data_IF_350493778091
#
_entry.id   IF_350493778091
#
_cell.length_a   1.000
_cell.length_b   1.000
_cell.length_c   1.000
_cell.angle_alpha   90.00
_cell.angle_beta   90.00
_cell.angle_gamma   90.00
#
_symmetry.space_group_name_H-M   'P 1'
#
loop_
_entity.id
_entity.type
_entity.pdbx_description
1 polymer ?
#
# COMPACT_ATOMS: atom_id res chain seq x y z
N UNK A 1 16.82 25.75 21.64
CA UNK A 1 18.10 24.81 21.45
C UNK A 1 18.03 24.99 20.09
N UNK A 2 19.40 24.99 19.20
CA UNK A 2 19.58 24.90 17.82
C UNK A 2 19.66 23.82 17.40
N UNK A 3 18.70 23.96 16.18
CA UNK A 3 18.07 22.10 15.32
C UNK A 3 19.07 22.16 14.16
N UNK A 4 19.57 20.94 13.83
CA UNK A 4 20.58 20.62 13.35
C UNK A 4 20.39 19.49 12.06
N UNK A 5 20.69 19.72 10.79
CA UNK A 5 19.89 18.53 9.68
C UNK A 5 21.18 17.65 9.36
N UNK A 6 20.85 16.72 9.48
CA UNK A 6 21.61 15.13 8.85
C UNK A 6 21.17 14.52 7.70
N UNK A 7 21.80 13.74 7.62
CA UNK A 7 21.18 12.15 6.99
C UNK A 7 21.25 11.20 7.86
N UNK A 8 20.21 10.47 8.25
CA UNK A 8 20.08 9.09 8.90
C UNK A 8 21.40 8.04 8.49
N UNK A 9 22.23 7.98 9.14
CA UNK A 9 23.23 7.02 9.01
C UNK A 9 22.86 5.66 8.74
N UNK A 10 22.38 5.62 9.80
CA UNK A 10 21.46 4.10 9.59
C UNK A 10 20.53 3.89 11.27
N UNK A 11 19.45 3.00 10.71
CA UNK A 11 18.49 3.26 12.33
C UNK A 11 18.28 1.60 12.40
N UNK A 12 18.22 0.78 13.03
CA UNK A 12 17.85 -0.22 13.51
C UNK A 12 16.57 -0.47 14.01
N UNK A 13 15.41 -1.16 13.02
CA UNK A 13 13.67 -0.57 13.40
C UNK A 13 13.34 -1.86 14.66
N UNK A 14 14.53 -2.81 14.89
CA UNK A 14 14.07 -3.58 15.46
C UNK A 14 14.75 -3.72 17.02
N UNK A 15 15.98 -2.97 17.11
CA UNK A 15 16.55 -2.76 18.29
C UNK A 15 15.80 -0.94 18.47
N UNK A 16 15.69 0.01 17.54
CA UNK A 16 14.98 1.15 18.27
C UNK A 16 16.12 2.05 18.16
N UNK A 17 16.88 1.88 17.74
CA UNK A 17 18.10 3.38 17.84
C UNK A 17 19.25 2.76 16.39
N UNK A 18 19.55 4.07 15.66
CA UNK A 18 20.69 4.20 15.03
C UNK A 18 21.89 5.41 14.92
N UNK A 19 22.18 6.34 13.75
CA UNK A 19 23.27 7.35 13.90
C UNK A 19 22.88 8.11 12.83
N UNK A 20 23.04 9.14 12.93
CA UNK A 20 22.73 10.50 12.11
C UNK A 20 24.12 10.97 11.70
N UNK A 21 24.83 11.12 10.50
CA UNK A 21 25.63 11.86 9.86
C UNK A 21 24.75 13.42 10.01
N UNK A 22 25.17 14.17 10.48
CA UNK A 22 25.41 15.80 10.24
C UNK A 22 25.31 16.49 8.89
N UNK A 23 25.12 17.55 8.82
CA UNK A 23 25.28 17.84 7.59
C UNK A 23 26.62 18.81 6.94
N UNK A 24 27.32 18.92 6.53
CA UNK A 24 28.02 20.00 5.94
C UNK A 24 28.02 21.12 6.75
N UNK A 25 28.71 21.59 6.88
CA UNK A 25 28.99 23.13 8.15
C UNK A 25 27.98 22.99 9.44
N UNK A 26 27.79 21.94 9.85
CA UNK A 26 26.74 21.91 11.49
C UNK A 26 27.61 21.91 11.82
N UNK A 27 27.29 22.61 13.40
CA UNK A 27 28.11 22.35 14.80
C UNK A 27 28.77 20.74 15.15
N UNK A 28 28.81 20.38 14.58
CA UNK A 28 29.03 18.86 14.90
C UNK A 28 29.59 18.02 13.82
N UNK A 29 30.45 17.16 13.93
CA UNK A 29 31.26 16.55 12.96
C UNK A 29 31.17 14.61 12.86
N UNK A 30 30.95 14.56 14.23
CA UNK A 30 31.18 13.22 14.48
C UNK A 30 29.47 12.81 14.10
N UNK A 31 29.08 11.08 13.68
CA UNK A 31 27.97 10.72 13.84
C UNK A 31 27.01 10.74 15.16
N UNK A 32 25.83 11.35 15.23
CA UNK A 32 25.24 11.66 16.67
C UNK A 32 24.46 10.11 16.67
N UNK A 33 24.07 9.50 17.70
CA UNK A 33 23.53 8.53 18.22
C UNK A 33 21.82 8.89 18.34
N UNK A 34 20.84 7.76 17.83
CA UNK A 34 19.57 8.27 17.97
C UNK A 34 18.58 7.35 18.73
N UNK A 35 17.79 7.23 19.11
CA UNK A 35 16.88 6.23 19.89
C UNK A 35 15.42 6.66 19.46
N UNK A 36 14.50 5.29 19.35
CA UNK A 36 13.18 5.39 18.98
C UNK A 36 12.61 6.13 19.53
N UNK A 37 12.42 6.20 20.70
CA UNK A 37 11.35 7.23 21.74
C UNK A 37 12.11 8.47 21.51
N UNK A 38 13.15 9.04 20.79
CA UNK A 38 13.38 10.77 20.57
C UNK A 38 12.84 11.02 18.84
N UNK A 39 12.42 10.22 18.48
CA UNK A 39 11.68 10.09 17.05
C UNK A 39 10.52 10.47 17.09
N UNK A 40 10.36 11.97 16.42
CA UNK A 40 8.44 12.56 16.33
C UNK A 40 7.99 11.89 14.84
N UNK A 41 7.33 10.90 14.84
CA UNK A 41 6.35 10.34 13.80
C UNK A 41 4.97 9.43 14.46
N UNK A 42 3.83 9.70 13.81
CA UNK A 42 3.07 9.35 14.07
C UNK A 42 2.89 7.49 13.64
N UNK A 43 2.76 6.86 14.53
CA UNK A 43 2.67 5.32 14.19
C UNK A 43 3.75 4.71 14.71
N UNK A 44 4.24 3.38 14.13
CA UNK A 44 5.21 2.60 14.35
C UNK A 44 7.21 3.62 13.93
N UNK A 45 7.76 3.75 15.21
CA UNK A 45 8.82 4.82 15.42
C UNK A 45 9.93 4.35 14.16
N UNK A 46 10.54 4.44 13.10
CA UNK A 46 11.21 4.19 12.17
C UNK A 46 11.95 5.14 11.11
N UNK A 47 12.94 5.22 11.52
CA UNK A 47 13.89 6.11 10.05
C UNK A 47 14.62 5.09 9.12
N UNK A 48 14.58 5.50 7.87
CA UNK A 48 15.22 4.83 7.11
C UNK A 48 16.79 5.50 6.63
N UNK A 49 18.02 4.45 6.08
CA UNK A 49 18.67 5.15 5.94
C UNK A 49 18.84 5.99 4.62
N UNK A 50 20.07 6.72 4.79
CA UNK A 50 19.75 8.15 3.95
C UNK A 50 19.02 9.35 4.09
N UNK A 51 17.76 8.96 5.08
CA UNK A 51 16.82 10.38 5.14
C UNK A 51 17.30 11.35 5.61
N UNK A 52 17.17 12.56 4.98
CA UNK A 52 17.44 13.79 5.83
C UNK A 52 15.99 14.03 7.26
N UNK A 53 16.80 14.29 7.98
CA UNK A 53 15.74 14.82 9.50
C UNK A 53 16.83 16.04 9.74
N UNK A 54 15.87 16.21 10.87
CA UNK A 54 15.96 17.56 11.47
C UNK A 54 15.55 17.19 12.93
N UNK A 55 17.08 17.55 13.98
CA UNK A 55 16.94 16.83 15.23
C UNK A 55 17.87 18.58 16.18
N UNK A 56 17.92 17.88 17.27
CA UNK A 56 18.12 18.88 18.05
C UNK A 56 19.34 17.77 19.50
N UNK A 57 20.50 18.27 19.56
CA UNK A 57 21.55 18.05 20.14
C UNK A 57 21.37 18.17 21.83
N UNK A 58 21.14 16.54 22.38
CA UNK A 58 21.08 16.58 23.65
C UNK A 58 21.91 15.33 23.92
N UNK A 59 21.79 15.49 25.27
CA UNK A 59 23.02 14.30 25.87
C UNK A 59 22.57 13.04 26.96
N UNK A 60 23.25 11.96 27.02
CA UNK A 60 22.66 10.95 27.50
C UNK A 60 23.30 11.27 29.09
N UNK A 61 22.51 10.23 29.99
CA UNK A 61 23.07 10.19 31.33
C UNK A 61 24.70 10.21 31.52
N UNK A 62 24.87 9.78 30.64
CA UNK A 62 27.00 9.29 30.72
C UNK A 62 27.23 10.57 29.68
N UNK A 63 27.07 11.80 29.42
CA UNK A 63 27.47 12.62 29.17
C UNK A 63 27.69 12.87 27.45
N UNK A 64 26.84 11.60 26.90
CA UNK A 64 27.27 11.59 25.09
C UNK A 64 26.35 12.21 24.67
N UNK A 65 26.61 13.27 23.45
CA UNK A 65 25.78 13.79 22.48
C UNK A 65 24.56 12.88 21.82
N UNK A 66 23.41 12.81 21.90
CA UNK A 66 22.68 12.00 21.19
C UNK A 66 21.33 13.27 20.40
N UNK A 67 20.51 12.33 19.25
CA UNK A 67 19.67 13.53 18.61
C UNK A 67 18.01 13.50 19.16
N UNK A 68 17.67 14.11 19.89
CA UNK A 68 16.64 14.86 20.80
C UNK A 68 15.18 15.07 19.54
N UNK A 69 13.89 15.42 20.08
CA UNK A 69 13.11 15.84 19.18
C UNK A 69 13.76 15.79 17.48
N UNK A 70 13.58 14.30 17.21
CA UNK A 70 14.19 13.92 15.62
C UNK A 70 13.00 13.93 15.16
N UNK A 71 12.78 15.02 13.75
CA UNK A 71 11.50 15.09 12.82
C UNK A 71 12.05 15.23 11.38
N UNK A 72 11.45 15.26 10.20
CA UNK A 72 11.35 15.19 9.35
C UNK A 72 12.06 17.10 9.22
N UNK A 73 12.62 17.14 8.40
CA UNK A 73 13.00 18.54 7.92
C UNK A 73 12.02 19.45 7.86
N UNK A 74 11.81 20.13 8.58
CA UNK A 74 10.68 21.30 8.84
C UNK A 74 9.87 21.30 10.03
N UNK A 75 10.46 20.37 10.85
CA UNK A 75 9.67 19.69 11.94
C UNK A 75 8.34 19.21 12.18
N UNK A 76 8.33 18.27 11.10
CA UNK A 76 7.05 16.83 10.61
C UNK A 76 7.31 15.74 11.00
N UNK A 77 6.44 15.05 11.23
CA UNK A 77 6.88 13.84 11.56
C UNK A 77 7.42 12.83 10.85
N UNK A 78 8.41 12.20 11.38
CA UNK A 78 8.86 10.73 10.50
C UNK A 78 8.34 9.69 10.10
N UNK A 79 7.68 10.23 9.64
CA UNK A 79 6.57 9.30 8.50
C UNK A 79 7.54 8.52 7.16
N UNK A 80 7.86 7.16 7.34
CA UNK A 80 8.87 6.92 6.40
C UNK A 80 7.36 6.98 5.17
N UNK A 81 9.08 6.94 3.90
CA UNK A 81 8.56 7.04 2.97
C UNK A 81 7.75 5.44 2.31
N UNK A 82 6.81 5.32 2.61
CA UNK A 82 5.98 3.80 2.62
C UNK A 82 6.19 3.95 0.73
N UNK A 83 7.46 3.01 0.14
CA UNK A 83 7.58 2.20 -1.20
C UNK A 83 8.67 2.15 -1.58
N UNK A 84 9.38 1.36 -1.75
CA UNK A 84 10.06 0.97 -2.91
C UNK A 84 9.65 -0.60 -2.65
N UNK A 85 8.94 -1.48 -3.13
CA UNK A 85 8.43 -2.97 -3.35
C UNK A 85 9.90 -3.48 -4.29
N UNK A 86 10.52 -4.99 -3.31
CA UNK A 86 11.24 -5.74 -3.90
C UNK A 86 12.89 -5.39 -4.25
N UNK A 87 13.83 -5.56 -4.15
CA UNK A 87 15.10 -6.50 -4.60
C UNK A 87 15.79 -7.07 -3.23
N UNK A 88 16.03 -8.52 -3.44
CA UNK A 88 16.75 -9.36 -4.33
C UNK A 88 17.56 -10.03 -4.28
N UNK A 89 17.58 -11.44 -4.13
CA UNK A 89 18.90 -12.05 -3.49
C UNK A 89 19.72 -11.87 -2.01
N UNK A 90 19.77 -13.08 -1.42
CA UNK A 90 20.82 -14.54 -1.61
C UNK A 90 21.98 -13.61 -0.81
N UNK A 91 22.77 -14.35 -0.30
CA UNK A 91 22.96 -15.85 0.38
C UNK A 91 24.37 -16.01 1.40
N UNK A 92 23.82 -16.75 2.25
CA UNK A 92 25.34 -17.46 2.36
C UNK A 92 26.38 -17.44 3.86
N UNK A 93 26.29 -18.74 4.82
CA UNK A 93 27.32 -19.04 5.81
C UNK A 93 27.25 -17.88 7.26
N UNK A 94 27.63 -18.53 8.20
CA UNK A 94 27.76 -20.12 8.10
C UNK A 94 28.65 -20.53 9.66
N UNK A 95 28.21 -21.50 10.77
CA UNK A 95 29.00 -22.15 11.70
C UNK A 95 28.97 -21.08 13.29
N UNK A 96 28.17 -22.19 14.02
CA UNK A 96 28.75 -22.81 14.88
C UNK A 96 27.42 -24.19 16.08
N UNK A 97 28.28 -25.02 16.54
CA UNK A 97 26.98 -25.75 17.47
C UNK A 97 26.53 -24.96 18.14
N UNK A 98 25.21 -25.53 17.91
CA UNK A 98 24.41 -25.59 19.15
C UNK A 98 23.18 -26.33 18.94
N UNK A 99 22.84 -27.72 19.13
CA UNK A 99 21.60 -28.42 19.15
C UNK A 99 20.11 -27.45 19.56
N UNK A 100 19.85 -26.97 18.85
CA UNK A 100 18.65 -25.88 19.40
C UNK A 100 18.03 -27.16 20.14
N UNK A 101 17.34 -27.00 20.90
CA UNK A 101 16.71 -27.29 21.92
C UNK A 101 15.39 -27.66 21.62
N UNK A 102 14.49 -28.76 21.52
CA UNK A 102 13.26 -28.97 21.13
C UNK A 102 12.32 -27.93 20.98
N UNK A 103 12.16 -27.44 20.36
CA UNK A 103 11.08 -26.43 20.28
C UNK A 103 9.54 -27.04 20.42
N UNK A 104 9.26 -26.60 21.81
CA UNK A 104 8.07 -26.93 22.03
C UNK A 104 7.04 -26.13 21.37
N UNK A 105 6.38 -27.49 20.68
CA UNK A 105 5.50 -26.99 19.81
C UNK A 105 4.07 -26.50 20.34
N UNK A 106 4.06 -26.84 21.64
CA UNK A 106 2.96 -26.25 22.28
C UNK A 106 2.51 -24.82 22.66
N UNK A 107 3.53 -24.04 22.25
CA UNK A 107 3.45 -22.55 22.29
C UNK A 107 3.19 -21.64 20.89
N UNK A 108 2.65 -22.02 19.92
CA UNK A 108 2.41 -21.85 19.18
C UNK A 108 0.88 -22.27 19.19
N UNK A 109 -0.01 -21.21 19.87
CA UNK A 109 -1.79 -21.37 19.45
C UNK A 109 -1.95 -21.66 17.86
N UNK A 110 -2.63 -22.34 17.19
CA UNK A 110 -2.58 -22.80 15.87
C UNK A 110 -2.48 -21.69 15.11
N UNK A 111 -1.53 -21.90 13.98
CA UNK A 111 -2.21 -20.75 13.41
C UNK A 111 -3.42 -20.19 12.85
N UNK A 112 -3.65 -18.89 13.04
CA UNK A 112 -5.22 -18.39 13.06
C UNK A 112 -5.28 -18.79 11.22
N UNK A 113 -6.43 -19.90 10.93
CA UNK A 113 -6.44 -20.27 9.92
C UNK A 113 -6.10 -19.14 8.95
N UNK A 114 -5.63 -18.63 7.78
CA UNK A 114 -5.54 -17.74 6.86
C UNK A 114 -7.08 -17.88 6.41
N UNK A 115 -8.08 -16.77 6.64
CA UNK A 115 -8.90 -17.08 5.92
C UNK A 115 -9.10 -17.12 4.66
N UNK A 116 -9.30 -18.59 3.90
CA UNK A 116 -9.19 -18.45 1.99
C UNK A 116 -9.86 -17.09 1.82
N UNK A 117 -8.86 -16.74 0.49
CA UNK A 117 -8.93 -15.98 0.07
C UNK A 117 -10.79 -16.02 -0.69
N UNK A 118 -11.70 -14.99 -1.14
CA UNK A 118 -13.02 -14.88 -1.31
C UNK A 118 -12.75 -15.67 -2.61
N UNK A 119 -12.15 -15.97 -3.59
CA UNK A 119 -11.99 -16.43 -4.75
C UNK A 119 -11.94 -17.93 -5.02
N UNK A 120 -11.91 -18.17 -3.63
CA UNK A 120 -10.88 -19.82 -3.07
C UNK A 120 -12.65 -21.01 -3.30
N UNK A 121 -13.55 -19.91 -2.65
CA UNK A 121 -14.93 -20.62 -2.81
C UNK A 121 -15.99 -20.38 -4.00
N UNK A 122 -15.05 -19.37 -5.26
CA UNK A 122 -15.58 -19.82 -6.95
C UNK A 122 -15.77 -21.23 -6.68
N UNK A 123 -16.60 -21.90 -7.68
CA UNK A 123 -16.72 -23.04 -8.47
C UNK A 123 -15.48 -23.14 -9.37
N UNK A 124 -15.04 -24.88 -9.28
CA UNK A 124 -13.56 -24.74 -10.52
C UNK A 124 -14.44 -24.63 -11.83
N UNK A 125 -15.18 -24.58 -12.01
CA UNK A 125 -15.32 -24.19 -14.04
C UNK A 125 -15.50 -22.72 -14.21
N UNK A 126 -15.56 -21.55 -12.79
CA UNK A 126 -15.36 -20.04 -12.75
C UNK A 126 -13.71 -19.94 -12.51
N UNK A 127 -13.15 -20.67 -12.00
CA UNK A 127 -11.90 -20.83 -11.98
C UNK A 127 -10.90 -21.01 -12.96
N UNK A 128 -11.47 -22.06 -13.77
CA UNK A 128 -11.04 -22.37 -14.98
C UNK A 128 -11.01 -21.41 -15.91
N UNK A 129 -12.13 -20.95 -15.85
CA UNK A 129 -12.61 -19.59 -17.20
C UNK A 129 -11.63 -18.40 -16.59
N UNK A 130 -11.72 -18.43 -15.65
CA UNK A 130 -10.47 -17.18 -15.03
C UNK A 130 -9.23 -17.37 -15.87
N UNK A 131 -8.43 -18.62 -15.47
CA UNK A 131 -7.40 -19.19 -15.93
C UNK A 131 -7.29 -18.85 -17.25
N UNK A 132 -8.26 -19.26 -18.05
CA UNK A 132 -7.86 -19.50 -19.34
C UNK A 132 -8.15 -18.18 -20.02
N UNK A 133 -8.68 -17.12 -19.39
CA UNK A 133 -8.72 -15.38 -19.42
C UNK A 133 -7.01 -14.68 -19.04
N UNK A 134 -6.23 -15.76 -18.74
CA UNK A 134 -5.22 -14.80 -18.12
C UNK A 134 -5.66 -13.50 -16.60
N UNK A 135 -6.98 -14.15 -16.21
CA UNK A 135 -7.51 -13.27 -14.77
C UNK A 135 -6.51 -13.57 -13.66
N UNK A 136 -5.67 -12.71 -13.07
CA UNK A 136 -5.06 -13.06 -11.95
C UNK A 136 -6.47 -13.54 -10.35
N UNK A 137 -6.08 -14.22 -10.10
CA UNK A 137 -7.25 -14.63 -8.97
C UNK A 137 -5.70 -14.60 -7.31
N UNK A 138 -4.77 -14.72 -7.86
CA UNK A 138 -3.86 -15.24 -6.39
C UNK A 138 -3.28 -14.46 -5.10
N UNK A 139 -3.93 -13.16 -5.20
CA UNK A 139 -3.31 -12.51 -4.18
C UNK A 139 -4.56 -11.72 -3.26
N UNK A 140 -6.05 -12.40 -3.63
CA UNK A 140 -7.34 -12.28 -2.70
C UNK A 140 -7.83 -10.90 -3.60
N UNK A 141 -7.59 -10.70 -4.91
CA UNK A 141 -8.21 -9.14 -5.52
C UNK A 141 -8.21 -10.05 -6.72
N UNK A 142 -9.38 -9.91 -7.43
CA UNK A 142 -9.47 -9.58 -8.83
C UNK A 142 -9.48 -8.55 -9.59
N UNK A 143 -9.07 -7.95 -10.74
CA UNK A 143 -9.03 -6.87 -11.62
C UNK A 143 -9.48 -7.13 -12.92
N UNK A 144 -10.66 -6.49 -13.53
CA UNK A 144 -11.17 -6.98 -14.30
C UNK A 144 -11.71 -5.50 -15.36
N UNK A 145 -11.29 -5.84 -16.97
CA UNK A 145 -12.33 -4.91 -17.41
C UNK A 145 -13.71 -5.57 -18.30
N UNK A 146 -14.48 -4.93 -18.04
CA UNK A 146 -16.06 -4.92 -18.80
C UNK A 146 -16.53 -3.67 -19.62
N UNK A 147 -16.36 -3.83 -20.85
CA UNK A 147 -16.67 -2.76 -21.92
C UNK A 147 -15.94 -1.69 -21.27
N UNK A 148 -16.62 -0.01 -20.95
CA UNK A 148 -15.93 0.86 -20.92
C UNK A 148 -15.44 1.03 -19.26
N UNK A 149 -15.61 0.09 -18.21
CA UNK A 149 -15.24 0.05 -17.26
C UNK A 149 -14.56 -1.01 -16.23
N UNK A 150 -13.54 -0.79 -15.14
CA UNK A 150 -12.65 -1.52 -14.73
C UNK A 150 -12.84 -1.67 -13.36
N UNK A 151 -12.83 -2.55 -13.16
CA UNK A 151 -13.70 -3.40 -11.53
C UNK A 151 -12.43 -4.18 -10.65
N UNK A 152 -12.45 -3.39 -9.84
CA UNK A 152 -11.45 -4.20 -8.72
C UNK A 152 -12.36 -5.18 -8.28
N UNK A 153 -12.02 -6.51 -7.59
CA UNK A 153 -13.03 -7.04 -6.33
C UNK A 153 -11.71 -7.60 -5.21
N UNK A 154 -11.78 -6.49 -4.31
CA UNK A 154 -10.56 -6.64 -3.21
C UNK A 154 -11.04 -7.79 -2.42
N UNK A 155 -10.00 -7.81 -1.19
CA UNK A 155 -10.57 -8.81 -0.17
C UNK A 155 -11.36 -8.05 0.89
N UNK A 156 -12.22 -8.43 1.59
CA UNK A 156 -13.08 -8.37 2.72
C UNK A 156 -14.34 -7.98 2.11
N UNK A 157 -14.46 -8.02 0.33
CA UNK A 157 -15.41 -7.69 0.39
C UNK A 157 -15.50 -6.16 -0.31
N UNK A 158 -14.45 -5.48 -0.09
CA UNK A 158 -14.12 -4.38 -1.08
C UNK A 158 -13.98 -4.10 -2.50
N UNK A 159 -15.11 -3.11 -3.30
CA UNK A 159 -15.35 -3.20 -4.65
C UNK A 159 -14.90 -1.85 -4.58
N UNK A 160 -13.92 -1.55 -6.20
CA UNK A 160 -13.54 -0.37 -6.49
C UNK A 160 -13.97 -0.24 -8.42
N UNK A 161 -14.23 0.84 -8.79
CA UNK A 161 -14.78 0.97 -10.30
C UNK A 161 -14.26 2.14 -10.81
N UNK A 162 -13.86 2.45 -12.26
CA UNK A 162 -13.12 3.38 -13.00
C UNK A 162 -13.93 3.14 -14.41
N UNK A 163 -14.86 4.03 -14.66
CA UNK A 163 -15.25 4.13 -15.82
C UNK A 163 -14.89 5.23 -16.92
N UNK A 164 -15.10 4.90 -18.34
CA UNK A 164 -14.39 6.05 -19.49
C UNK A 164 -15.18 7.26 -19.15
N UNK A 165 -16.45 6.87 -18.89
CA UNK A 165 -17.24 8.62 -18.62
C UNK A 165 -16.49 9.88 -17.78
N UNK A 166 -15.21 9.07 -16.71
CA UNK A 166 -14.98 9.52 -15.79
C UNK A 166 -15.99 9.63 -14.69
N UNK A 167 -16.04 8.43 -14.29
CA UNK A 167 -17.21 8.25 -12.51
C UNK A 167 -15.85 7.02 -12.12
N UNK A 168 -15.60 6.99 -10.74
CA UNK A 168 -15.42 6.59 -10.17
C UNK A 168 -16.25 5.81 -9.04
N UNK A 169 -16.29 4.81 -8.34
CA UNK A 169 -16.93 4.34 -7.22
C UNK A 169 -16.15 3.45 -6.69
N UNK A 170 -16.71 3.56 -5.19
CA UNK A 170 -15.71 2.68 -4.23
C UNK A 170 -17.26 2.18 -3.83
N UNK A 171 -17.22 1.19 -3.02
CA UNK A 171 -18.42 0.65 -2.31
C UNK A 171 -17.85 -1.05 -1.50
N UNK A 172 -19.06 -1.89 -1.08
CA UNK A 172 -18.54 -3.28 -1.31
C UNK A 172 -19.38 -4.36 -2.31
N UNK A 173 -18.72 -5.27 -2.59
CA UNK A 173 -19.55 -6.54 -3.07
C UNK A 173 -19.73 -7.74 -2.04
N UNK A 174 -20.31 -8.76 -2.79
CA UNK A 174 -20.88 -10.08 -2.38
C UNK A 174 -20.66 -10.68 -4.11
N UNK A 175 -20.09 -11.89 -3.55
CA UNK A 175 -19.52 -12.95 -5.25
C UNK A 175 -20.49 -14.18 -4.53
N UNK A 176 -21.05 -15.18 -5.33
CA UNK A 176 -21.69 -16.82 -5.80
C UNK A 176 -20.93 -17.53 -5.82
N UNK A 177 -21.26 -18.69 -5.79
CA UNK A 177 -19.79 -19.82 -6.09
C UNK A 177 -19.87 -19.87 -7.74
N UNK A 178 -20.93 -19.11 -8.53
CA UNK A 178 -20.97 -19.29 -9.78
C UNK A 178 -20.59 -18.17 -10.33
N UNK A 179 -19.38 -16.98 -9.53
CA UNK A 179 -18.88 -15.90 -9.96
C UNK A 179 -19.86 -14.53 -10.07
N UNK A 180 -20.82 -15.13 -9.82
CA UNK A 180 -21.29 -13.24 -9.59
C UNK A 180 -21.71 -12.53 -8.53
N UNK A 181 -20.91 -11.39 -9.16
CA UNK A 181 -20.31 -10.44 -7.74
C UNK A 181 -21.83 -9.40 -8.24
N UNK A 182 -21.66 -8.99 -6.87
CA UNK A 182 -23.16 -7.91 -6.84
C UNK A 182 -22.73 -6.63 -5.90
N UNK A 183 -22.74 -5.38 -6.11
CA UNK A 183 -22.17 -4.35 -6.04
C UNK A 183 -23.11 -3.55 -5.14
N UNK A 184 -22.59 -2.58 -4.31
CA UNK A 184 -23.28 -1.76 -4.02
C UNK A 184 -22.02 -0.70 -3.37
N UNK A 185 -22.72 0.51 -4.55
CA UNK A 185 -21.51 1.72 -4.36
C UNK A 185 -21.77 2.65 -3.49
N UNK A 186 -20.80 2.89 -2.11
CA UNK A 186 -21.16 3.30 -1.21
C UNK A 186 -20.77 5.11 -1.48
N UNK A 187 -19.43 5.40 -2.26
CA UNK A 187 -19.25 6.55 -2.40
C UNK A 187 -18.88 6.50 -3.67
N UNK A 188 -18.96 7.96 -4.69
CA UNK A 188 -18.95 7.95 -6.07
C UNK A 188 -18.43 9.16 -6.31
N UNK A 189 -17.32 9.52 -7.09
CA UNK A 189 -17.10 10.86 -7.74
C UNK A 189 -16.93 10.61 -9.53
N UNK A 190 -17.54 11.94 -10.14
CA UNK A 190 -17.71 12.38 -11.53
C UNK A 190 -16.80 13.55 -11.69
N UNK A 191 -16.44 13.46 -13.58
CA UNK A 191 -15.91 14.24 -13.74
C UNK A 191 -16.35 15.51 -14.48
N UNK A 192 -16.25 16.22 -13.96
CA UNK A 192 -17.13 17.10 -14.55
C UNK A 192 -16.53 18.69 -14.71
N UNK A 193 -15.26 18.96 -15.42
CA UNK A 193 -14.06 20.01 -15.32
C UNK A 193 -13.67 19.94 -14.44
N UNK A 194 -13.99 19.76 -13.03
CA UNK A 194 -12.91 19.04 -12.07
C UNK A 194 -13.91 17.54 -11.25
N UNK A 195 -13.49 16.81 -10.29
CA UNK A 195 -13.20 15.63 -9.69
C UNK A 195 -14.51 16.22 -8.44
N UNK A 196 -15.64 16.12 -8.79
CA UNK A 196 -16.74 16.09 -7.73
C UNK A 196 -17.32 14.99 -7.14
N UNK A 197 -18.10 14.86 -5.97
CA UNK A 197 -18.61 13.80 -5.00
C UNK A 197 -20.16 14.12 -5.88
N UNK A 198 -20.74 12.57 -6.63
CA UNK A 198 -21.46 12.62 -7.25
C UNK A 198 -21.96 11.44 -7.18
N UNK A 199 -22.92 11.17 -5.78
CA UNK A 199 -23.58 10.19 -5.79
C UNK A 199 -24.49 9.78 -7.11
N UNK A 200 -24.95 10.22 -7.25
CA UNK A 200 -26.68 10.04 -8.65
C UNK A 200 -25.54 8.85 -9.68
N UNK A 201 -24.51 9.75 -9.69
CA UNK A 201 -23.59 8.49 -10.84
C UNK A 201 -23.08 7.37 -10.48
N UNK A 202 -23.50 7.01 -9.78
CA UNK A 202 -23.60 5.67 -8.87
C UNK A 202 -24.50 4.49 -9.58
N UNK A 203 -25.72 5.24 -9.65
CA UNK A 203 -26.54 4.49 -11.08
C UNK A 203 -26.11 3.62 -12.58
N UNK A 204 -25.01 4.29 -12.82
CA UNK A 204 -24.51 4.46 -14.73
C UNK A 204 -22.99 3.06 -14.21
N UNK A 205 -22.87 2.65 -12.69
CA UNK A 205 -22.09 1.95 -12.52
C UNK A 205 -22.27 0.39 -12.06
N UNK A 206 -22.04 -0.54 -12.93
CA UNK A 206 -22.21 -2.24 -12.75
C UNK A 206 -22.85 -2.52 -11.78
N UNK A 207 -24.28 -2.91 -11.49
CA UNK A 207 -24.71 -3.18 -10.12
C UNK A 207 -24.41 -5.15 -9.80
N UNK A 208 -23.73 -5.29 -10.95
CA UNK A 208 -23.37 -7.13 -10.67
C UNK A 208 -22.57 -6.96 -12.09
N UNK A 209 -22.12 -8.46 -12.43
CA UNK A 209 -21.50 -8.83 -13.05
C UNK A 209 -21.26 -10.26 -12.96
N UNK A 210 -21.08 -11.25 -14.09
CA UNK A 210 -20.38 -12.81 -14.04
C UNK A 210 -19.19 -12.69 -14.38
N UNK A 211 -18.08 -13.17 -13.61
CA UNK A 211 -16.74 -12.99 -13.76
C UNK A 211 -16.39 -14.04 -14.87
N UNK A 212 -17.74 -15.32 -15.53
CA UNK A 212 -17.94 -16.24 -16.23
C UNK A 212 -17.92 -15.53 -17.85
N UNK A 213 -18.74 -13.97 -17.60
CA UNK A 213 -19.29 -13.15 -19.05
C UNK A 213 -18.27 -13.48 -20.23
N UNK A 214 -18.14 -13.80 -21.19
CA UNK A 214 -17.17 -13.52 -22.34
C UNK A 214 -17.21 -12.10 -22.55
N UNK A 215 -17.75 -10.94 -22.21
CA UNK A 215 -17.36 -9.40 -21.93
C UNK A 215 -16.25 -8.96 -21.22
N UNK A 216 -16.29 -10.26 -20.07
CA UNK A 216 -15.53 -9.93 -18.55
C UNK A 216 -13.75 -10.57 -19.33
N UNK A 217 -12.78 -9.19 -19.34
CA UNK A 217 -11.42 -10.11 -19.71
C UNK A 217 -10.44 -9.18 -18.52
N UNK A 218 -8.88 -9.59 -18.79
CA UNK A 218 -8.13 -9.17 -17.87
C UNK A 218 -7.84 -7.41 -17.99
N UNK A 219 -7.39 -6.99 -17.21
CA UNK A 219 -7.06 -5.38 -17.49
C UNK A 219 -5.41 -5.48 -18.22
N UNK A 220 -5.77 -4.95 -19.40
CA UNK A 220 -4.49 -4.40 -20.27
C UNK A 220 -3.23 -4.26 -19.36
N UNK A 221 -2.65 -4.48 -19.60
CA UNK A 221 -0.61 -4.71 -18.81
C UNK A 221 -0.27 -2.79 -19.34
N UNK A 222 -0.79 -2.35 -20.24
CA UNK A 222 -0.67 -1.23 -20.75
C UNK A 222 -1.65 0.04 -20.20
N UNK A 223 -2.44 -0.24 -19.89
CA UNK A 223 -3.86 0.64 -19.54
C UNK A 223 -3.45 1.73 -18.45
N UNK A 224 -3.99 3.09 -18.60
CA UNK A 224 -3.64 3.79 -17.71
C UNK A 224 -4.91 4.93 -18.04
N UNK A 225 -4.47 5.80 -16.60
CA UNK A 225 -6.15 6.29 -16.71
C UNK A 225 -6.13 7.20 -18.05
N UNK A 226 -5.20 7.70 -18.65
CA UNK A 226 -5.77 8.76 -20.34
C UNK A 226 -5.53 7.44 -21.26
N UNK A 227 -5.43 6.30 -21.07
CA UNK A 227 -6.12 5.38 -22.23
C UNK A 227 -7.63 4.92 -21.90
N UNK A 228 -7.84 5.46 -20.81
CA UNK A 228 -9.52 5.02 -20.02
C UNK A 228 -10.14 5.91 -20.38
N UNK A 229 -9.71 7.43 -20.28
CA UNK A 229 -10.54 8.48 -20.34
C UNK A 229 -10.23 9.35 -21.00
N UNK A 230 -9.38 9.47 -21.88
CA UNK A 230 -8.98 10.53 -22.62
C UNK A 230 -8.04 11.40 -21.84
N UNK A 231 -7.05 12.36 -22.61
CA UNK A 231 -6.09 13.54 -22.06
C UNK A 231 -6.85 15.04 -20.90
N UNK A 232 -8.45 14.79 -21.65
CA UNK A 232 -9.35 15.60 -21.17
C UNK A 232 -9.29 15.65 -19.54
N UNK A 233 -9.30 14.75 -18.85
CA UNK A 233 -9.57 14.27 -17.21
C UNK A 233 -7.95 14.61 -16.09
N UNK A 234 -8.26 15.33 -15.50
CA UNK A 234 -7.13 15.49 -14.11
C UNK A 234 -7.04 14.11 -13.43
N UNK A 235 -5.62 13.79 -13.04
CA UNK A 235 -5.40 13.04 -11.81
C UNK A 235 -6.55 12.98 -10.93
N UNK A 236 -7.50 11.75 -10.82
CA UNK A 236 -8.83 11.96 -9.88
C UNK A 236 -7.89 11.59 -8.03
N UNK A 237 -6.52 11.63 -8.05
CA UNK A 237 -6.06 11.30 -6.88
C UNK A 237 -6.38 12.48 -5.58
N UNK A 238 -5.95 13.77 -5.65
CA UNK A 238 -6.40 14.35 -4.76
C UNK A 238 -7.78 14.65 -4.49
N UNK A 239 -8.84 14.18 -5.56
CA UNK A 239 -10.49 14.21 -5.19
C UNK A 239 -10.48 13.07 -4.21
N UNK A 240 -9.80 11.89 -4.71
CA UNK A 240 -10.00 10.39 -3.81
C UNK A 240 -9.88 11.01 -2.59
N UNK A 241 -8.23 11.58 -2.00
CA UNK A 241 -8.19 11.55 -1.38
C UNK A 241 -8.63 12.99 -0.33
N UNK A 242 -9.23 13.62 -0.81
CA UNK A 242 -10.41 14.74 -0.57
C UNK A 242 -11.47 14.22 0.27
N UNK A 243 -12.09 13.30 -0.43
CA UNK A 243 -13.11 12.44 -0.09
C UNK A 243 -13.41 11.28 0.45
N UNK A 244 -11.91 10.66 1.25
CA UNK A 244 -12.22 10.07 2.25
C UNK A 244 -12.34 8.08 1.18
N UNK A 245 -12.15 8.23 0.22
CA UNK A 245 -11.68 7.18 -0.92
C UNK A 245 -10.61 5.83 -0.34
N UNK A 246 -11.11 4.74 0.46
CA UNK A 246 -10.18 4.03 0.02
C UNK A 246 -8.58 3.83 -0.97
N UNK A 247 -9.19 3.63 -1.74
CA UNK A 247 -8.74 3.79 -3.40
C UNK A 247 -8.44 4.99 -3.63
N UNK A 248 -6.54 5.17 -3.55
CA UNK A 248 -6.26 6.15 -4.39
C UNK A 248 -5.26 6.38 -5.22
N UNK A 249 -5.34 5.12 -6.08
CA UNK A 249 -5.70 4.96 -7.26
C UNK A 249 -6.37 4.34 -8.74
N UNK A 250 -6.52 4.76 -9.48
CA UNK A 250 -7.73 4.33 -10.65
C UNK A 250 -7.21 2.15 -10.90
N UNK A 251 -8.10 1.90 -10.75
CA UNK A 251 -8.46 0.25 -10.92
C UNK A 251 -7.70 0.25 -12.58
N UNK A 252 -6.28 0.26 -12.54
CA UNK A 252 -6.07 0.20 -13.77
C UNK A 252 -4.20 -0.24 -14.03
N UNK A 253 -3.91 -0.97 -12.99
CA UNK A 253 -2.93 -1.70 -12.59
C UNK A 253 -2.40 -2.93 -12.52
N UNK A 254 -2.66 -3.70 -13.48
CA UNK A 254 -2.20 -5.22 -12.66
C UNK A 254 -0.32 -4.99 -12.66
N UNK A 255 -0.36 -5.29 -11.31
CA UNK A 255 0.94 -5.21 -10.52
C UNK A 255 2.09 -5.60 -11.38
N UNK A 256 2.92 -5.01 -11.95
CA UNK A 256 4.00 -5.52 -12.96
C UNK A 256 4.46 -6.99 -12.11
N UNK A 257 5.05 -8.19 -13.62
CA UNK A 257 4.98 -9.24 -12.95
C UNK A 257 6.88 -8.98 -12.87
N UNK A 258 7.09 -9.11 -11.33
CA UNK A 258 8.58 -9.06 -11.29
C UNK A 258 9.12 -10.36 -10.89
#
# INVERSE_FOLDING_TARGET
MSKVRGSVKWFSNKKGFGFITPADGSPITDDIFVHQSSIHCDGYRTLDEGWDVEFEIGHDDDGKAKAVNVTAPGGGPCTGVRSRRRQGGGGGGGGNNSKPAPRNQNRRGPAKPKEPFWHESLNEDVKNILKEKDIRTTTGTIDVAVGDARVKLGTQGYASVAHAAGIIGEGTFACSEDGVATFTWEHCISYSGSWVVDQEKAALLPSSLSLSDANVVPVASDETAETLWGDDKSDPKEALEANGFLMRRVVLTPRRRY
#
